data_IF_087135434276
#
_entry.id   IF_087135434276
#
_cell.length_a   1.000
_cell.length_b   1.000
_cell.length_c   1.000
_cell.angle_alpha   90.00
_cell.angle_beta   90.00
_cell.angle_gamma   90.00
#
_symmetry.space_group_name_H-M   'P 1'
#
loop_
_entity.id
_entity.type
_entity.pdbx_description
1 polymer ?
#
# COMPACT_ATOMS: atom_id res chain seq x y z
N UNK A 1 14.03 2.56 -13.84
CA UNK A 1 13.08 2.33 -12.64
C UNK A 1 12.41 3.93 -12.25
N UNK A 2 11.14 4.54 -12.09
CA UNK A 2 11.12 5.56 -11.84
C UNK A 2 10.04 5.12 -10.35
N UNK A 3 10.48 6.63 -9.21
CA UNK A 3 10.40 6.46 -8.15
C UNK A 3 9.03 7.39 -7.76
N UNK A 4 8.13 7.12 -6.52
CA UNK A 4 7.59 7.53 -5.84
C UNK A 4 7.22 7.93 -4.34
N UNK A 5 6.73 8.44 -3.99
CA UNK A 5 6.37 8.36 -2.53
C UNK A 5 4.41 8.63 -2.11
N UNK A 6 3.86 7.52 -1.63
CA UNK A 6 2.57 6.85 -1.60
C UNK A 6 1.94 7.81 -0.58
N UNK A 7 0.87 8.60 -0.67
CA UNK A 7 0.12 8.81 0.18
C UNK A 7 -1.07 8.01 0.35
N UNK A 8 -1.53 7.06 1.39
CA UNK A 8 -2.92 6.40 1.57
C UNK A 8 -3.80 7.26 2.59
N UNK A 9 -5.06 7.70 1.73
CA UNK A 9 -6.40 8.30 3.01
C UNK A 9 -6.90 7.08 3.81
N UNK A 10 -7.50 7.66 4.94
CA UNK A 10 -8.27 6.52 5.40
C UNK A 10 -9.53 5.87 4.31
N UNK A 11 -10.55 5.70 4.69
CA UNK A 11 -11.86 5.49 3.91
C UNK A 11 -12.42 3.64 4.63
N UNK A 12 -12.11 3.20 5.85
CA UNK A 12 -12.48 2.00 6.43
C UNK A 12 -12.38 0.94 6.06
N UNK A 13 -13.15 -0.20 5.74
CA UNK A 13 -13.24 -1.14 4.75
C UNK A 13 -13.04 -1.15 3.26
N UNK A 14 -13.45 0.26 2.52
CA UNK A 14 -13.02 0.40 1.28
C UNK A 14 -11.45 0.22 0.92
N UNK A 15 -10.99 0.82 2.26
CA UNK A 15 -9.19 1.09 1.92
C UNK A 15 -8.60 0.15 2.01
N UNK A 16 -9.34 -1.17 2.00
CA UNK A 16 -8.32 -2.73 0.85
C UNK A 16 -8.13 -2.23 -0.79
N UNK A 17 -8.80 -1.84 -1.13
CA UNK A 17 -8.47 -1.26 -2.48
C UNK A 17 -7.09 -0.35 -2.81
N UNK A 18 -6.23 0.20 -1.63
CA UNK A 18 -4.89 0.42 -1.44
C UNK A 18 -4.00 -0.80 -1.96
N UNK A 19 -4.53 -1.96 -1.28
CA UNK A 19 -3.06 -3.27 -2.13
C UNK A 19 -3.19 -3.18 -3.50
N UNK A 20 -4.25 -3.01 -3.89
CA UNK A 20 -4.25 -3.32 -5.49
C UNK A 20 -3.68 -1.79 -6.19
N UNK A 21 -3.70 -0.85 -5.55
CA UNK A 21 -2.78 0.58 -6.16
C UNK A 21 -1.46 0.13 -5.68
N UNK A 22 -0.88 -0.47 -5.00
CA UNK A 22 0.28 -0.69 -4.11
C UNK A 22 1.10 -2.19 -5.12
N UNK A 23 0.00 -2.75 -5.57
CA UNK A 23 0.66 -4.46 -6.59
C UNK A 23 0.56 -3.19 -8.02
N UNK A 24 -0.32 -2.67 -8.58
CA UNK A 24 -0.24 -2.20 -9.79
C UNK A 24 1.00 -0.83 -10.48
N UNK A 25 0.99 -0.11 -9.04
CA UNK A 25 2.77 0.52 -9.09
C UNK A 25 3.64 -0.59 -8.84
N UNK A 26 3.80 -1.61 -8.22
CA UNK A 26 5.15 -2.49 -8.49
C UNK A 26 4.77 -3.51 -9.72
N UNK A 27 3.89 -3.63 -10.18
CA UNK A 27 3.59 -4.18 -11.79
C UNK A 27 4.36 -3.81 -12.67
N UNK A 28 3.87 -2.05 -12.74
CA UNK A 28 4.56 -1.08 -13.71
C UNK A 28 5.70 -0.78 -13.47
N UNK A 29 6.69 -1.30 -12.78
CA UNK A 29 8.23 -0.69 -12.68
C UNK A 29 8.63 0.60 -11.74
N UNK A 30 7.04 1.25 -10.74
CA UNK A 30 7.87 2.03 -10.12
C UNK A 30 7.91 1.41 -8.37
N UNK A 31 9.34 2.43 -8.02
CA UNK A 31 9.42 1.66 -6.68
C UNK A 31 9.06 3.11 -5.84
N UNK A 32 8.30 2.22 -4.82
CA UNK A 32 7.38 2.92 -3.40
C UNK A 32 8.69 3.30 -2.73
N UNK A 33 9.18 4.67 -2.59
CA UNK A 33 10.39 4.93 -1.28
C UNK A 33 9.76 5.64 0.17
N UNK A 34 8.48 5.93 0.02
CA UNK A 34 8.47 6.86 1.41
C UNK A 34 6.66 6.32 1.55
N UNK A 35 5.97 6.25 1.99
CA UNK A 35 4.60 6.14 2.78
C UNK A 35 4.23 6.98 3.97
N UNK A 36 3.08 8.03 3.19
CA UNK A 36 2.19 8.34 4.61
C UNK A 36 0.59 7.51 4.26
N UNK A 37 0.29 7.65 5.60
CA UNK A 37 -0.77 6.90 5.67
C UNK A 37 -1.69 7.70 6.60
N UNK A 38 -3.68 7.14 7.10
CA UNK A 38 -4.08 7.65 7.97
C UNK A 38 -4.71 6.26 8.21
N UNK A 39 -5.49 6.08 9.05
CA UNK A 39 -6.32 4.88 9.59
C UNK A 39 -5.93 3.62 8.64
N UNK A 40 -6.81 2.94 8.08
CA UNK A 40 -6.65 1.93 7.00
C UNK A 40 -5.69 2.53 6.23
N UNK A 41 -5.22 3.34 5.58
CA UNK A 41 -3.88 3.64 4.90
C UNK A 41 -3.09 3.66 5.44
N UNK A 42 -3.07 4.05 6.81
CA UNK A 42 -1.51 4.10 7.40
C UNK A 42 -1.41 2.31 7.86
N UNK A 43 -2.54 1.60 8.13
CA UNK A 43 -2.18 0.32 8.15
C UNK A 43 -2.02 -0.34 6.78
N UNK A 44 -2.37 -0.23 5.87
CA UNK A 44 -1.46 -1.37 4.36
C UNK A 44 -0.39 -0.62 4.53
N UNK A 45 -0.16 0.89 4.30
CA UNK A 45 1.06 1.18 3.97
C UNK A 45 2.27 0.77 5.33
N UNK A 46 1.75 0.62 6.19
CA UNK A 46 2.71 0.24 7.36
C UNK A 46 3.31 -1.60 6.89
N UNK A 47 1.86 -2.08 6.47
CA UNK A 47 2.65 -3.94 6.44
C UNK A 47 3.40 -4.34 5.38
N UNK A 48 2.78 -3.02 4.25
CA UNK A 48 3.69 -3.07 2.75
C UNK A 48 5.37 -2.31 2.92
N UNK A 49 5.49 -1.65 3.65
CA UNK A 49 6.08 -1.13 4.31
C UNK A 49 7.55 -2.38 5.63
N UNK A 50 6.75 -3.36 6.01
CA UNK A 50 7.27 -4.15 6.85
C UNK A 50 7.13 -5.72 5.71
N UNK A 51 7.31 -5.76 4.25
CA UNK A 51 7.31 -6.52 3.44
C UNK A 51 6.04 -7.88 3.74
N UNK A 52 4.95 -7.44 4.47
CA UNK A 52 4.30 -8.43 4.51
C UNK A 52 2.74 -8.01 4.08
N UNK A 53 2.69 -7.44 2.94
CA UNK A 53 1.57 -7.39 2.14
C UNK A 53 0.41 -8.15 1.79
N UNK A 54 1.33 -8.98 0.86
CA UNK A 54 0.59 -10.41 0.58
C UNK A 54 0.18 -11.17 1.29
N UNK A 55 0.99 -11.26 2.78
CA UNK A 55 0.24 -12.58 3.75
C UNK A 55 -0.80 -11.64 4.53
N UNK A 56 -0.81 -10.49 4.64
CA UNK A 56 -1.73 -10.11 4.66
C UNK A 56 -3.44 -10.03 3.97
N UNK A 57 -3.04 -9.52 2.49
CA UNK A 57 -4.20 -9.58 1.18
C UNK A 57 -4.34 -11.19 1.56
N UNK A 58 -3.78 -12.43 1.64
CA UNK A 58 -4.09 -13.35 1.68
C UNK A 58 -5.28 -13.80 3.23
N UNK A 59 -5.49 -13.21 4.26
CA UNK A 59 -5.90 -13.30 5.44
C UNK A 59 -7.07 -12.38 5.35
N UNK A 60 -7.19 -11.29 4.74
CA UNK A 60 -8.69 -10.52 4.42
C UNK A 60 -9.64 -11.31 2.54
#
# INVERSE_FOLDING_TARGET
MKTVSLVLGSGGARGLAHIGVIHWLEENGYKIRSIAGCSIGALIGGIYAAGKLNEYEQWV
#
